data_IF_416285702022
#
_entry.id   IF_416285702022
#
_cell.length_a   1.000
_cell.length_b   1.000
_cell.length_c   1.000
_cell.angle_alpha   90.00
_cell.angle_beta   90.00
_cell.angle_gamma   90.00
#
_symmetry.space_group_name_H-M   'P 1'
#
loop_
_entity.id
_entity.type
_entity.pdbx_description
1 polymer ?
#
# COMPACT_ATOMS: atom_id res chain seq x y z
N UNK A 1 -8.25 -32.70 -48.10
CA UNK A 1 -7.50 -31.96 -46.91
C UNK A 1 -6.40 -30.64 -47.97
N UNK A 2 -6.96 -29.32 -48.18
CA UNK A 2 -7.06 -28.14 -47.77
C UNK A 2 -5.62 -27.65 -46.83
N UNK A 3 -5.27 -27.06 -47.48
CA UNK A 3 -5.10 -25.88 -46.84
C UNK A 3 -4.03 -25.04 -47.78
N UNK A 4 -4.80 -23.84 -48.12
CA UNK A 4 -4.01 -22.75 -48.91
C UNK A 4 -3.91 -21.51 -48.01
N UNK A 5 -2.55 -21.19 -48.06
CA UNK A 5 -1.47 -20.70 -47.25
C UNK A 5 -1.54 -18.84 -47.74
N UNK A 6 -2.16 -18.38 -47.35
CA UNK A 6 -2.61 -16.69 -47.80
C UNK A 6 -1.76 -15.80 -47.37
N UNK A 7 -0.71 -15.59 -48.05
CA UNK A 7 0.00 -14.48 -47.65
C UNK A 7 -0.33 -12.94 -47.36
N UNK A 8 -0.63 -12.69 -46.25
CA UNK A 8 -1.32 -11.20 -45.20
C UNK A 8 -0.16 -10.21 -45.60
N UNK A 9 0.56 -9.38 -46.80
CA UNK A 9 1.08 -8.17 -46.53
C UNK A 9 0.32 -7.21 -45.31
N UNK A 10 1.02 -7.23 -44.89
CA UNK A 10 0.76 -6.30 -43.26
C UNK A 10 1.19 -4.54 -43.95
N UNK A 11 0.32 -3.57 -44.18
CA UNK A 11 0.10 -2.39 -44.79
C UNK A 11 0.85 -0.98 -43.68
N UNK A 12 2.23 -1.02 -43.56
CA UNK A 12 2.82 0.27 -42.97
C UNK A 12 2.12 1.64 -43.19
N UNK A 13 1.00 1.67 -42.19
CA UNK A 13 0.76 3.24 -42.02
C UNK A 13 1.64 4.33 -41.67
N UNK A 14 2.54 4.42 -42.65
CA UNK A 14 3.49 5.98 -41.70
C UNK A 14 2.59 7.07 -42.22
N UNK A 15 1.88 7.73 -40.45
CA UNK A 15 1.49 8.84 -40.45
C UNK A 15 2.35 9.78 -40.25
N UNK A 16 3.08 10.30 -41.69
CA UNK A 16 3.64 11.57 -41.65
C UNK A 16 3.35 12.87 -40.83
N UNK A 17 3.66 13.20 -39.61
CA UNK A 17 3.48 14.51 -38.92
C UNK A 17 4.63 15.47 -39.40
N UNK A 18 4.81 16.40 -40.53
CA UNK A 18 5.45 17.37 -40.17
C UNK A 18 5.69 18.33 -39.63
N UNK A 19 6.78 18.11 -39.20
CA UNK A 19 7.22 19.43 -38.48
C UNK A 19 8.11 20.09 -39.45
N UNK A 20 7.16 21.60 -39.41
CA UNK A 20 7.83 22.75 -39.83
C UNK A 20 8.63 23.64 -38.89
N UNK A 21 10.09 24.46 -39.34
CA UNK A 21 10.27 25.34 -38.10
C UNK A 21 9.98 26.87 -38.53
N UNK A 22 9.05 27.76 -37.89
CA UNK A 22 9.09 29.24 -37.91
C UNK A 22 9.14 29.38 -36.23
N UNK A 23 10.15 29.87 -35.85
CA UNK A 23 10.44 30.82 -34.92
C UNK A 23 9.36 31.86 -34.59
N UNK A 24 9.62 32.76 -33.61
CA UNK A 24 9.57 33.12 -32.09
C UNK A 24 7.62 33.74 -31.91
N UNK A 25 7.43 33.96 -31.00
CA UNK A 25 6.76 34.85 -29.75
C UNK A 25 5.09 34.71 -30.31
N UNK A 26 4.28 34.35 -30.24
CA UNK A 26 3.00 34.42 -29.70
C UNK A 26 2.12 34.33 -28.62
N UNK A 27 2.20 35.63 -27.84
CA UNK A 27 1.32 35.52 -26.47
C UNK A 27 0.58 34.95 -26.24
N UNK A 28 -0.54 33.98 -26.76
CA UNK A 28 -1.55 33.15 -26.62
C UNK A 28 -1.08 31.68 -26.39
N UNK A 29 0.07 31.37 -27.03
CA UNK A 29 0.92 30.40 -26.28
C UNK A 29 1.35 29.84 -24.81
N UNK A 30 1.77 31.45 -24.36
CA UNK A 30 2.26 31.24 -22.67
C UNK A 30 0.79 31.48 -21.75
N UNK A 31 -0.16 32.26 -22.21
CA UNK A 31 -1.74 31.80 -21.36
C UNK A 31 -1.87 30.69 -21.76
N UNK A 32 -1.92 29.62 -22.58
CA UNK A 32 -2.48 28.38 -23.01
C UNK A 32 -1.46 27.60 -21.57
N UNK A 33 -0.24 27.58 -22.28
CA UNK A 33 0.93 26.80 -20.95
C UNK A 33 0.70 26.92 -19.74
N UNK A 34 0.45 28.64 -18.94
CA UNK A 34 -0.28 29.19 -17.69
C UNK A 34 -1.60 28.60 -17.54
N UNK A 35 -2.67 27.97 -18.20
CA UNK A 35 -3.97 27.42 -17.97
C UNK A 35 -3.25 25.87 -18.04
N UNK A 36 -2.77 25.24 -18.87
CA UNK A 36 -2.27 24.38 -18.65
C UNK A 36 -1.43 24.04 -17.06
N UNK A 37 -0.56 24.60 -16.97
CA UNK A 37 0.01 24.39 -16.00
C UNK A 37 -0.56 25.09 -14.31
N UNK A 38 -1.77 25.53 -14.27
CA UNK A 38 -2.17 26.06 -13.01
C UNK A 38 -3.11 25.10 -12.70
N UNK A 39 -3.38 23.59 -14.05
CA UNK A 39 -4.40 22.88 -14.20
C UNK A 39 -3.36 21.31 -13.00
N UNK A 40 -2.65 21.93 -13.58
CA UNK A 40 -1.35 20.80 -12.91
C UNK A 40 -1.20 21.03 -11.37
N UNK A 41 -1.51 22.04 -10.60
CA UNK A 41 -1.22 22.88 -9.39
C UNK A 41 -2.31 22.22 -8.48
N UNK A 42 -3.46 21.97 -8.69
CA UNK A 42 -4.24 21.76 -8.06
C UNK A 42 -4.62 20.27 -7.20
N UNK A 43 -3.27 19.60 -6.35
CA UNK A 43 -4.23 18.72 -5.69
C UNK A 43 -4.98 18.87 -5.00
N UNK A 44 -5.69 18.08 -4.41
CA UNK A 44 -5.81 16.66 -4.99
C UNK A 44 -6.85 16.87 -6.21
N UNK A 45 -7.12 15.84 -7.32
CA UNK A 45 -7.07 15.74 -8.88
C UNK A 45 -9.10 15.92 -8.30
N UNK A 46 -9.72 16.79 -9.47
CA UNK A 46 -11.41 16.39 -9.16
C UNK A 46 -12.16 15.21 -8.69
N UNK A 47 -12.07 14.99 -7.63
CA UNK A 47 -12.89 13.63 -7.08
C UNK A 47 -14.41 13.31 -7.59
N UNK A 48 -14.40 12.77 -8.76
CA UNK A 48 -15.30 12.05 -9.38
C UNK A 48 -15.76 11.22 -8.45
N UNK A 49 -16.28 11.11 -7.55
CA UNK A 49 -17.07 10.69 -6.22
C UNK A 49 -18.38 10.08 -6.91
N UNK A 50 -18.22 9.35 -7.67
CA UNK A 50 -19.63 8.49 -8.08
C UNK A 50 -20.71 8.42 -6.92
N UNK A 51 -21.58 8.82 -6.73
CA UNK A 51 -22.73 8.61 -5.42
C UNK A 51 -23.19 7.00 -5.18
N UNK A 52 -22.65 6.19 -6.21
CA UNK A 52 -22.75 4.73 -6.39
C UNK A 52 -22.74 4.28 -4.61
N UNK A 53 -21.80 4.20 -4.30
CA UNK A 53 -21.32 3.84 -3.03
C UNK A 53 -21.99 4.59 -1.79
N UNK A 54 -22.62 5.72 -2.03
CA UNK A 54 -23.65 6.05 -0.76
C UNK A 54 -25.04 5.66 -0.70
N UNK A 55 -25.68 5.38 -1.83
CA UNK A 55 -26.66 4.55 -1.89
C UNK A 55 -26.67 2.94 -1.43
N UNK A 56 -25.52 2.57 -2.11
CA UNK A 56 -25.56 0.74 -1.76
C UNK A 56 -25.62 0.59 0.02
N UNK A 57 -24.36 1.55 0.69
CA UNK A 57 -24.31 1.53 2.49
C UNK A 57 -25.90 2.11 2.72
N UNK A 58 -26.71 3.13 1.85
CA UNK A 58 -27.82 3.18 2.75
C UNK A 58 -28.90 2.08 3.05
N UNK A 59 -29.18 1.40 1.48
CA UNK A 59 -29.78 -0.18 1.52
C UNK A 59 -28.98 -1.09 2.15
N UNK A 60 -27.97 -1.02 1.85
CA UNK A 60 -27.23 -2.32 3.05
C UNK A 60 -27.48 -2.25 4.39
N UNK A 61 -27.54 -0.80 4.84
CA UNK A 61 -27.69 -0.33 6.41
C UNK A 61 -29.51 -0.40 6.95
N UNK A 62 -30.32 0.03 5.67
CA UNK A 62 -31.60 -0.25 6.00
C UNK A 62 -32.47 -1.42 6.06
N UNK A 63 -31.89 -2.46 5.08
CA UNK A 63 -32.10 -3.91 4.85
C UNK A 63 -31.52 -4.51 6.25
N UNK A 64 -30.67 -4.37 6.14
CA UNK A 64 -29.38 -5.31 7.81
C UNK A 64 -30.80 -4.98 8.67
N UNK A 65 -30.69 -3.79 9.30
CA UNK A 65 -31.57 -3.56 10.51
C UNK A 65 -32.92 -4.11 10.34
N UNK A 66 -33.52 -4.11 8.96
CA UNK A 66 -35.27 -4.39 9.10
C UNK A 66 -34.88 -5.96 9.39
N UNK A 67 -33.90 -6.51 8.41
CA UNK A 67 -33.55 -8.11 8.74
C UNK A 67 -33.44 -8.46 10.16
N UNK A 68 -32.51 -8.01 10.88
CA UNK A 68 -32.54 -7.72 12.27
C UNK A 68 -33.35 -7.68 13.49
N UNK A 69 -34.81 -6.36 13.24
CA UNK A 69 -35.32 -6.58 13.74
C UNK A 69 -36.38 -8.23 13.26
N UNK A 70 -36.71 -8.29 11.86
CA UNK A 70 -37.67 -9.68 12.08
C UNK A 70 -36.77 -10.54 12.60
N UNK A 71 -35.30 -11.04 12.48
CA UNK A 71 -34.94 -12.15 13.41
C UNK A 71 -34.94 -12.29 14.51
N UNK A 72 -35.24 -10.62 15.31
CA UNK A 72 -35.60 -10.62 16.85
C UNK A 72 -36.47 -10.92 17.33
N UNK A 73 -37.59 -10.40 16.54
CA UNK A 73 -38.84 -10.56 16.45
C UNK A 73 -39.41 -12.28 16.36
N UNK A 74 -38.76 -13.07 15.36
CA UNK A 74 -38.74 -14.03 14.94
C UNK A 74 -38.17 -15.10 16.45
N UNK A 75 -36.56 -14.63 17.31
CA UNK A 75 -35.99 -15.02 18.60
C UNK A 75 -36.82 -15.32 19.65
N UNK A 76 -37.67 -13.78 19.28
CA UNK A 76 -38.13 -13.81 21.01
C UNK A 76 -39.52 -13.74 21.64
N UNK A 77 -40.44 -14.34 20.29
CA UNK A 77 -41.97 -13.72 20.05
C UNK A 77 -42.54 -15.14 20.21
N UNK A 78 -43.35 -15.39 20.73
CA UNK A 78 -43.88 -16.92 21.28
C UNK A 78 -44.76 -17.42 19.82
N UNK A 79 -44.65 -19.21 19.69
CA UNK A 79 -45.01 -19.77 19.09
C UNK A 79 -46.16 -19.24 18.61
N UNK A 80 -47.35 -18.78 19.92
CA UNK A 80 -48.86 -19.08 19.44
C UNK A 80 -49.04 -17.94 18.44
N UNK A 81 -47.85 -16.68 18.44
CA UNK A 81 -48.27 -15.64 18.05
C UNK A 81 -47.57 -15.74 16.11
N UNK A 82 -46.37 -16.39 16.49
CA UNK A 82 -45.92 -16.49 14.71
C UNK A 82 -46.96 -17.96 13.68
N UNK A 83 -47.38 -18.90 14.40
CA UNK A 83 -48.53 -19.60 14.12
C UNK A 83 -49.92 -18.69 13.70
N UNK A 84 -50.37 -18.21 15.05
CA UNK A 84 -51.85 -16.79 13.98
C UNK A 84 -50.86 -16.18 12.78
N UNK A 85 -49.72 -15.78 13.01
CA UNK A 85 -49.19 -14.87 11.75
C UNK A 85 -49.13 -15.59 10.44
N UNK A 86 -49.66 -17.27 10.58
CA UNK A 86 -49.77 -17.56 9.25
C UNK A 86 -48.30 -18.75 8.87
N UNK A 87 -47.34 -18.48 9.56
CA UNK A 87 -46.14 -18.99 9.85
C UNK A 87 -46.10 -20.66 10.45
N UNK A 88 -46.72 -21.43 9.73
CA UNK A 88 -46.65 -23.14 10.16
C UNK A 88 -45.11 -23.59 10.23
N UNK A 89 -44.07 -23.51 9.23
CA UNK A 89 -42.70 -24.22 9.48
C UNK A 89 -41.85 -22.73 9.37
N UNK A 90 -40.73 -22.92 10.51
CA UNK A 90 -39.70 -21.95 10.28
C UNK A 90 -38.89 -23.61 11.07
N UNK A 91 -37.39 -22.98 11.39
CA UNK A 91 -36.07 -23.39 11.60
C UNK A 91 -36.25 -23.38 13.15
N UNK A 92 -35.33 -24.48 13.62
CA UNK A 92 -36.14 -24.52 15.40
C UNK A 92 -34.69 -23.27 15.98
N UNK A 93 -35.79 -23.20 17.18
CA UNK A 93 -35.46 -22.08 18.08
C UNK A 93 -34.02 -21.82 18.11
N UNK A 94 -32.97 -22.90 18.45
CA UNK A 94 -31.75 -22.56 19.05
C UNK A 94 -30.98 -22.26 17.76
N UNK A 95 -31.31 -22.31 16.50
CA UNK A 95 -30.61 -21.44 15.62
C UNK A 95 -30.36 -19.60 15.62
N UNK A 96 -31.27 -19.43 16.48
CA UNK A 96 -31.11 -18.20 17.59
C UNK A 96 -30.26 -17.60 18.19
N UNK A 97 -29.81 -18.59 18.79
CA UNK A 97 -28.06 -18.67 19.41
C UNK A 97 -27.52 -19.30 19.10
N UNK A 98 -27.33 -20.19 18.12
CA UNK A 98 -26.31 -20.64 17.67
C UNK A 98 -25.18 -19.99 16.39
N UNK A 99 -26.67 -18.44 15.48
CA UNK A 99 -25.83 -18.07 14.72
C UNK A 99 -25.26 -16.54 15.29
N UNK A 100 -25.91 -16.60 16.40
CA UNK A 100 -24.42 -15.48 17.08
C UNK A 100 -23.36 -16.07 17.95
N UNK A 101 -23.38 -17.07 17.97
CA UNK A 101 -22.26 -18.02 18.93
C UNK A 101 -21.81 -18.31 17.77
N UNK A 102 -21.61 -18.58 16.69
CA UNK A 102 -20.58 -19.26 15.49
C UNK A 102 -20.41 -17.85 14.65
N UNK A 103 -20.86 -16.98 14.88
CA UNK A 103 -20.35 -15.57 14.19
C UNK A 103 -19.69 -15.04 15.07
N UNK A 104 -19.17 -14.87 16.61
CA UNK A 104 -18.15 -14.96 17.23
C UNK A 104 -16.94 -15.47 16.98
N UNK A 105 -17.42 -17.27 17.05
CA UNK A 105 -16.21 -17.91 16.54
C UNK A 105 -15.96 -17.97 15.37
N UNK A 106 -16.77 -17.43 14.37
CA UNK A 106 -15.96 -16.86 13.00
C UNK A 106 -14.96 -15.60 12.91
N UNK A 107 -15.50 -14.33 14.04
CA UNK A 107 -14.25 -13.51 13.50
C UNK A 107 -13.35 -13.91 14.38
N UNK A 108 -13.22 -14.97 15.30
CA UNK A 108 -11.70 -14.95 16.06
C UNK A 108 -11.35 -15.97 15.67
N UNK A 109 -11.80 -16.86 14.47
CA UNK A 109 -10.81 -17.66 13.56
C UNK A 109 -10.05 -16.78 12.59
N UNK A 110 -11.10 -16.06 11.96
CA UNK A 110 -10.63 -14.97 10.95
C UNK A 110 -9.23 -14.44 11.85
N UNK A 111 -9.16 -13.86 12.86
CA UNK A 111 -8.17 -12.90 13.24
C UNK A 111 -6.58 -14.10 13.87
N UNK A 112 -7.01 -15.39 13.78
CA UNK A 112 -6.01 -15.95 14.18
C UNK A 112 -5.18 -16.86 12.97
N UNK A 113 -5.93 -16.87 12.13
CA UNK A 113 -6.33 -17.39 10.22
C UNK A 113 -5.10 -16.10 9.96
N UNK A 114 -5.45 -14.78 10.00
CA UNK A 114 -4.69 -13.73 9.70
C UNK A 114 -3.42 -13.49 10.45
N UNK A 115 -3.02 -13.80 11.60
CA UNK A 115 -2.08 -13.88 12.28
C UNK A 115 -1.27 -14.42 12.14
N UNK A 116 -1.57 -16.12 11.69
CA UNK A 116 -0.70 -17.31 11.24
C UNK A 116 -0.48 -17.04 9.95
N UNK A 117 -1.20 -16.42 9.14
CA UNK A 117 -0.92 -15.53 7.84
C UNK A 117 -0.12 -15.03 7.44
N UNK A 118 0.28 -13.37 8.72
CA UNK A 118 1.37 -12.90 8.81
C UNK A 118 2.71 -12.99 9.42
N UNK A 119 2.31 -14.21 10.65
CA UNK A 119 3.63 -14.72 10.74
C UNK A 119 4.54 -15.56 9.50
N UNK A 120 3.74 -16.20 8.71
CA UNK A 120 4.17 -17.06 7.31
C UNK A 120 4.62 -15.99 6.54
N UNK A 121 4.09 -14.79 6.57
CA UNK A 121 4.75 -13.65 5.13
C UNK A 121 5.76 -12.92 6.12
N UNK A 122 5.96 -13.28 7.33
CA UNK A 122 7.25 -12.45 7.64
C UNK A 122 8.61 -13.11 7.54
N UNK A 123 9.41 -12.21 7.42
CA UNK A 123 10.72 -13.18 6.57
C UNK A 123 11.27 -13.19 8.04
N UNK A 124 12.58 -14.45 8.08
CA UNK A 124 13.16 -14.33 9.17
C UNK A 124 14.29 -13.23 9.92
N UNK A 125 14.38 -13.21 10.60
CA UNK A 125 14.94 -12.21 11.82
C UNK A 125 16.31 -11.51 11.07
N UNK A 126 17.02 -12.54 10.80
CA UNK A 126 18.48 -13.03 10.37
C UNK A 126 18.20 -11.95 8.67
N UNK A 127 16.88 -11.23 8.30
CA UNK A 127 17.02 -10.86 6.65
C UNK A 127 16.48 -9.50 6.83
N UNK A 128 17.33 -9.05 6.10
CA UNK A 128 17.96 -7.43 5.86
C UNK A 128 16.26 -6.78 5.06
N UNK A 129 15.11 -7.65 4.80
CA UNK A 129 14.25 -7.44 3.91
C UNK A 129 13.13 -7.58 5.21
N UNK A 130 13.39 -7.68 6.23
CA UNK A 130 12.45 -8.04 7.80
C UNK A 130 12.75 -5.95 8.16
N UNK A 131 13.46 -5.21 7.55
CA UNK A 131 13.85 -3.89 8.33
C UNK A 131 13.52 -3.12 7.22
N UNK A 132 14.04 -3.10 5.74
CA UNK A 132 14.01 -2.69 4.48
C UNK A 132 13.11 -3.15 3.29
N UNK A 133 12.16 -2.38 2.56
CA UNK A 133 11.42 -3.17 1.76
C UNK A 133 11.62 -2.69 0.56
N UNK A 134 11.09 -3.29 -0.50
CA UNK A 134 11.41 -2.90 -2.15
C UNK A 134 11.16 -1.86 -2.44
N UNK A 135 10.28 -1.18 -1.96
CA UNK A 135 10.46 0.63 -1.92
C UNK A 135 11.21 1.46 -1.35
N UNK A 136 11.93 1.15 -0.61
CA UNK A 136 13.07 1.90 0.00
C UNK A 136 14.26 2.69 -1.11
N UNK A 137 14.10 4.01 -0.71
CA UNK A 137 14.77 4.90 -2.06
C UNK A 137 16.35 4.98 -1.77
N UNK A 138 17.39 4.00 -2.00
CA UNK A 138 18.72 4.29 -1.90
C UNK A 138 19.46 4.58 -3.32
N UNK A 139 20.66 5.36 -3.17
CA UNK A 139 21.33 5.85 -4.26
C UNK A 139 21.80 5.02 -4.75
N UNK A 140 21.91 4.59 -5.91
CA UNK A 140 22.82 3.61 -6.77
C UNK A 140 24.15 3.81 -6.58
N UNK A 141 24.69 3.30 -6.28
CA UNK A 141 26.67 3.13 -6.07
C UNK A 141 26.42 3.26 -7.78
N UNK A 142 26.72 4.67 -7.86
CA UNK A 142 27.85 5.11 -9.62
C UNK A 142 28.87 4.71 -8.67
N UNK A 143 29.72 4.26 -10.24
CA UNK A 143 31.10 3.85 -9.83
C UNK A 143 32.27 4.73 -9.86
N UNK A 144 31.68 6.32 -8.92
CA UNK A 144 33.29 7.18 -8.51
C UNK A 144 32.86 7.48 -7.17
N UNK A 145 34.07 8.10 -6.77
CA UNK A 145 34.55 7.98 -5.32
C UNK A 145 33.70 8.92 -4.22
N UNK A 146 32.41 9.09 -5.12
CA UNK A 146 31.64 10.61 -4.04
C UNK A 146 30.49 9.95 -3.70
N UNK A 147 30.20 10.29 -2.52
CA UNK A 147 29.16 9.60 -1.95
C UNK A 147 27.95 10.44 -1.83
N UNK A 148 26.89 9.93 -2.46
CA UNK A 148 25.47 10.81 -2.83
C UNK A 148 24.82 11.01 -1.49
N UNK A 149 25.05 10.63 -0.32
CA UNK A 149 24.67 11.18 1.21
C UNK A 149 25.38 12.05 1.66
N UNK A 150 26.30 12.56 1.22
CA UNK A 150 27.50 13.46 1.16
C UNK A 150 27.21 14.57 0.36
N UNK A 151 26.61 14.55 -0.68
CA UNK A 151 26.32 15.04 -1.87
C UNK A 151 25.09 16.33 -1.03
N UNK A 152 24.16 15.50 -0.49
CA UNK A 152 22.92 16.72 -0.55
C UNK A 152 23.91 17.51 0.64
N UNK A 153 24.72 17.46 1.71
CA UNK A 153 24.88 18.77 2.29
C UNK A 153 25.93 19.99 1.46
N UNK A 154 25.62 19.83 0.28
CA UNK A 154 26.42 20.87 -0.09
C UNK A 154 25.48 22.21 -0.74
N UNK A 155 25.75 23.66 -0.25
CA UNK A 155 25.19 24.31 0.09
C UNK A 155 24.58 24.59 -1.20
N UNK A 156 24.67 24.51 -2.06
CA UNK A 156 23.69 25.01 -3.74
C UNK A 156 23.13 24.36 -4.06
N UNK A 157 22.75 22.80 -3.86
CA UNK A 157 22.03 21.33 -4.64
C UNK A 157 20.92 21.30 -3.49
N UNK A 158 20.08 21.38 -4.27
CA UNK A 158 18.45 20.45 -3.90
C UNK A 158 18.83 18.72 -3.76
N UNK A 159 18.96 18.44 -2.87
CA UNK A 159 19.49 16.84 -2.78
C UNK A 159 18.29 15.85 -3.28
N UNK A 160 17.93 14.96 -4.02
CA UNK A 160 17.09 14.05 -3.86
C UNK A 160 16.68 13.52 -2.50
N UNK A 161 15.32 13.10 -2.48
CA UNK A 161 15.00 12.47 -1.22
C UNK A 161 15.33 11.02 -0.95
N UNK A 162 16.41 10.83 -0.15
CA UNK A 162 16.38 8.83 -0.14
C UNK A 162 16.86 8.65 1.48
N UNK A 163 16.19 7.34 1.43
CA UNK A 163 16.08 6.21 2.56
C UNK A 163 17.82 6.29 3.24
N UNK A 164 18.13 6.80 4.35
CA UNK A 164 19.45 5.93 5.01
C UNK A 164 19.02 5.32 5.67
N UNK A 165 19.84 4.26 5.80
CA UNK A 165 20.36 2.95 6.64
C UNK A 165 20.23 2.69 7.78
N UNK A 166 19.46 2.66 8.32
CA UNK A 166 19.80 2.47 9.73
C UNK A 166 21.38 2.29 10.13
N UNK A 167 21.89 0.99 9.78
CA UNK A 167 23.29 0.71 9.72
C UNK A 167 24.24 1.55 9.75
N UNK A 168 24.01 2.65 8.13
CA UNK A 168 24.73 3.87 8.47
C UNK A 168 24.11 4.74 9.14
N UNK A 169 23.28 4.93 9.98
CA UNK A 169 23.12 5.96 11.39
C UNK A 169 24.13 5.20 12.39
N UNK A 170 23.76 3.69 12.32
CA UNK A 170 24.32 3.77 14.10
C UNK A 170 25.96 3.53 13.63
N UNK A 171 26.22 3.48 12.23
CA UNK A 171 28.12 3.39 12.49
C UNK A 171 28.28 4.90 12.43
N UNK A 172 27.56 6.36 11.87
CA UNK A 172 28.25 7.22 12.21
C UNK A 172 28.01 7.88 13.47
N UNK A 173 26.99 7.33 14.06
CA UNK A 173 26.57 7.90 15.39
C UNK A 173 27.31 7.65 16.47
N UNK A 174 27.57 5.83 16.72
CA UNK A 174 28.61 5.55 17.42
C UNK A 174 29.73 4.93 17.32
N UNK A 175 30.31 5.15 16.23
CA UNK A 175 32.10 4.94 16.23
C UNK A 175 32.49 5.25 17.14
N UNK A 176 32.84 6.64 17.46
CA UNK A 176 33.46 7.15 18.27
C UNK A 176 33.55 6.23 19.99
N UNK A 177 31.85 5.84 20.51
CA UNK A 177 32.13 4.86 21.74
C UNK A 177 32.48 3.59 21.30
N UNK A 178 32.32 3.13 20.03
CA UNK A 178 33.18 1.67 19.98
C UNK A 178 34.56 2.31 20.34
N UNK A 179 35.34 2.70 19.48
CA UNK A 179 37.06 2.83 19.41
C UNK A 179 37.35 3.03 20.96
N UNK A 180 36.45 3.97 21.41
CA UNK A 180 36.91 4.30 22.95
C UNK A 180 36.70 3.14 23.82
N UNK A 181 35.77 2.40 23.77
CA UNK A 181 35.19 0.67 24.73
C UNK A 181 36.19 -0.54 23.72
N UNK A 182 36.94 -0.17 22.67
CA UNK A 182 38.01 -1.34 22.03
C UNK A 182 39.59 -0.64 22.75
N UNK A 183 39.47 0.49 23.14
CA UNK A 183 40.76 1.24 23.32
C UNK A 183 41.19 0.70 24.49
N UNK A 184 40.32 0.22 25.26
CA UNK A 184 40.49 -0.06 27.51
C UNK A 184 40.03 -1.33 27.21
N UNK A 185 39.37 -2.13 25.86
CA UNK A 185 39.70 -3.87 25.99
C UNK A 185 40.93 -4.92 26.04
N UNK A 186 41.94 -3.66 25.45
CA UNK A 186 43.06 -3.89 25.85
C UNK A 186 43.92 -2.70 26.13
N UNK A 187 43.91 -3.23 27.56
CA UNK A 187 45.17 -2.37 28.03
C UNK A 187 46.56 -3.47 27.76
N UNK A 188 47.70 -3.05 27.61
CA UNK A 188 48.75 -3.40 27.16
C UNK A 188 49.36 -5.02 28.18
N UNK A 189 49.35 -5.98 27.40
CA UNK A 189 50.22 -6.62 28.46
C UNK A 189 51.77 -6.02 27.82
N UNK A 190 52.14 -5.25 28.99
CA UNK A 190 53.54 -4.66 29.08
C UNK A 190 54.20 -5.76 29.65
N UNK A 191 55.44 -6.38 28.67
CA UNK A 191 56.70 -7.51 28.18
C UNK A 191 57.23 -6.74 29.73
N UNK A 192 57.17 -7.12 30.67
CA UNK A 192 58.61 -5.99 31.33
C UNK A 192 59.78 -7.53 31.54
N UNK A 193 60.63 -7.03 31.45
CA UNK A 193 62.28 -7.54 31.46
C UNK A 193 62.39 -9.15 31.03
N UNK A 194 64.39 -9.34 31.39
CA UNK A 194 64.35 -8.62 31.63
C UNK A 194 66.23 -7.69 30.46
#
# INVERSE_FOLDING_TARGET
MAHNVHSSHEVRRRKGTLVQPSSPTSPLESEAHAHVQAQQLTWPPPEHRSRAPEFYGFVAWTSTYLLFVIYLLWAFLPDELIIWLGVTWYPNREWAILVPAWSIVAVLFTYFVYFALALRGTPPLDDINSITDGHALYPKPQGGTHNTYLAATELNVIPELYDIPISLVNRVLYHHDEQAASKQRHPATVSCDP
#
